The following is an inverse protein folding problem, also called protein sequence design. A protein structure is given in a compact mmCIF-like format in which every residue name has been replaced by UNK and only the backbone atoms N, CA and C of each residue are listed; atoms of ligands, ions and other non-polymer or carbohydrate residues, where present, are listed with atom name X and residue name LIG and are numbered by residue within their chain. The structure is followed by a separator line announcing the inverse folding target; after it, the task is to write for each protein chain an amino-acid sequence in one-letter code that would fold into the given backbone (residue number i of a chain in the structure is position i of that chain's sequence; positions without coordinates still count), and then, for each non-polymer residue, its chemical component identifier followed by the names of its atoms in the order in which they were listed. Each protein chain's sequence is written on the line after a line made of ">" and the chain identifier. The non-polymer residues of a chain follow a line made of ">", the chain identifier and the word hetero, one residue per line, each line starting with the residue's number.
data_IF_130351048576
#
_entry.id   IF_130351048576
#
_cell.length_a   1.000
_cell.length_b   1.000
_cell.length_c   1.000
_cell.angle_alpha   90.00
_cell.angle_beta   90.00
_cell.angle_gamma   90.00
#
_symmetry.space_group_name_H-M   'P 1'
#
loop_
_entity.id
_entity.type
_entity.pdbx_description
1 polymer ?
#
# COMPACT_ATOMS: atom_id res chain seq x y z
N UNK A 1 -19.24 10.53 -3.78
CA UNK A 1 -17.68 10.21 -2.74
C UNK A 1 -17.17 9.09 -3.07
N UNK A 2 -15.63 9.22 -3.26
CA UNK A 2 -14.97 8.12 -3.81
C UNK A 2 -14.77 6.74 -2.90
N UNK A 3 -14.65 5.76 -3.21
CA UNK A 3 -14.93 4.47 -2.74
C UNK A 3 -13.26 3.83 -2.25
N UNK A 4 -12.33 3.80 -1.55
CA UNK A 4 -11.45 3.76 -0.87
C UNK A 4 -11.39 1.79 -0.67
N UNK A 5 -10.63 0.69 -1.17
CA UNK A 5 -10.58 0.00 -0.74
C UNK A 5 -9.23 -0.19 -0.04
N UNK A 6 -9.80 -1.18 0.99
CA UNK A 6 -8.55 -1.62 2.19
C UNK A 6 -8.49 -2.77 2.11
N UNK A 7 -7.54 -3.15 2.15
CA UNK A 7 -6.94 -4.82 2.26
C UNK A 7 -6.43 -4.79 3.77
N UNK A 8 -6.91 -5.85 4.63
CA UNK A 8 -6.57 -6.57 5.84
C UNK A 8 -5.12 -7.08 6.38
N UNK A 9 -4.56 -7.04 5.03
CA UNK A 9 -2.86 -7.49 5.70
C UNK A 9 -2.87 -9.21 6.44
N UNK A 10 -1.36 -8.74 6.80
CA UNK A 10 -1.07 -9.91 8.02
C UNK A 10 -2.57 -10.38 8.76
N UNK A 11 -3.64 -11.37 8.87
CA UNK A 11 -4.66 -11.29 9.95
C UNK A 11 -4.13 -11.54 11.56
N UNK A 12 -2.71 -12.20 11.74
CA UNK A 12 -1.73 -12.14 12.81
C UNK A 12 -1.12 -10.95 13.11
N UNK A 13 -1.35 -10.00 12.10
CA UNK A 13 -0.71 -8.76 12.84
C UNK A 13 -1.57 -7.65 13.21
N UNK A 14 -0.76 -6.30 13.10
CA UNK A 14 -1.58 -4.87 13.18
C UNK A 14 -2.69 -4.41 12.33
N UNK A 15 -2.90 -5.21 10.82
CA UNK A 15 -3.97 -4.54 10.39
C UNK A 15 -4.74 -4.33 10.73
N UNK A 16 -5.79 -5.11 11.42
CA UNK A 16 -6.68 -5.19 11.81
C UNK A 16 -6.96 -3.97 12.75
N UNK A 17 -5.95 -4.06 13.37
CA UNK A 17 -5.99 -3.12 14.76
C UNK A 17 -6.31 -1.57 14.12
N UNK A 18 -5.11 -0.83 12.94
CA UNK A 18 -4.87 0.16 12.51
C UNK A 18 -6.08 0.39 12.07
N UNK A 19 -7.03 -0.44 11.37
CA UNK A 19 -7.72 -0.72 10.27
C UNK A 19 -9.21 0.08 11.44
N UNK A 20 -9.92 -0.80 12.09
CA UNK A 20 -10.41 -0.64 13.38
C UNK A 20 -10.06 1.23 13.91
N UNK A 21 -9.06 1.12 14.75
CA UNK A 21 -8.54 2.72 15.08
C UNK A 21 -9.60 3.38 14.05
N UNK A 22 -8.94 3.58 12.98
CA UNK A 22 -8.91 4.21 11.91
C UNK A 22 -10.06 4.69 11.93
N UNK A 23 -11.29 3.89 11.60
CA UNK A 23 -12.34 3.78 10.93
C UNK A 23 -13.53 3.84 12.41
N UNK A 24 -13.16 4.31 13.77
CA UNK A 24 -13.46 4.40 14.58
C UNK A 24 -14.15 6.07 14.41
N UNK A 25 -12.61 6.93 13.99
CA UNK A 25 -12.63 8.51 13.63
C UNK A 25 -13.85 8.68 12.93
N UNK A 26 -15.04 9.33 12.95
CA UNK A 26 -15.81 9.68 11.92
C UNK A 26 -15.91 10.49 10.88
N UNK A 27 -14.77 11.53 11.02
CA UNK A 27 -14.05 12.27 10.01
C UNK A 27 -13.39 11.80 8.29
N UNK A 28 -12.96 10.10 8.97
CA UNK A 28 -12.43 9.03 7.83
C UNK A 28 -13.97 9.32 6.60
N UNK A 29 -14.75 9.46 7.13
CA UNK A 29 -16.29 9.02 6.29
C UNK A 29 -17.17 10.80 5.19
N UNK A 30 -16.23 11.09 5.88
CA UNK A 30 -16.28 12.89 5.47
C UNK A 30 -15.01 12.71 3.95
N UNK A 31 -14.18 12.19 3.85
CA UNK A 31 -13.29 12.08 2.72
C UNK A 31 -13.56 10.77 1.76
N UNK A 32 -14.24 9.85 2.65
CA UNK A 32 -14.11 8.30 1.56
C UNK A 32 -15.47 7.51 1.99
N UNK A 33 -15.72 6.64 1.18
CA UNK A 33 -16.36 5.55 1.86
C UNK A 33 -15.26 4.44 1.66
N UNK A 34 -14.96 3.99 2.73
CA UNK A 34 -14.14 3.13 2.73
C UNK A 34 -14.50 1.28 2.75
N UNK A 35 -14.20 0.00 1.94
CA UNK A 35 -14.29 -1.10 1.61
C UNK A 35 -13.55 -2.02 2.07
N UNK A 36 -13.49 -2.61 2.70
CA UNK A 36 -12.48 -3.48 3.65
C UNK A 36 -12.87 -4.92 3.06
N UNK A 37 -11.69 -5.28 2.66
CA UNK A 37 -11.48 -6.77 1.80
C UNK A 37 -10.94 -7.38 2.69
N UNK A 38 -11.46 -8.70 3.55
CA UNK A 38 -10.79 -9.67 4.24
C UNK A 38 -11.83 -10.43 5.08
N UNK A 39 -11.72 -10.59 6.01
CA UNK A 39 -12.82 -11.72 7.21
C UNK A 39 -13.49 -10.49 8.13
N UNK A 40 -15.04 -10.71 7.99
CA UNK A 40 -15.87 -10.10 9.19
C UNK A 40 -15.45 -10.64 10.02
N UNK A 41 -15.10 -12.60 10.61
CA UNK A 41 -15.07 -13.07 11.67
C UNK A 41 -13.35 -12.61 12.03
N UNK A 42 -12.45 -12.06 11.46
CA UNK A 42 -10.76 -11.90 11.49
C UNK A 42 -11.38 -10.55 12.67
N UNK A 43 -11.94 -9.81 11.87
CA UNK A 43 -12.01 -8.76 12.24
C UNK A 43 -12.85 -8.57 13.43
N UNK A 44 -13.64 -9.36 14.02
CA UNK A 44 -14.64 -9.50 14.83
C UNK A 44 -13.34 -9.85 16.00
N UNK A 45 -12.85 -11.04 15.74
CA UNK A 45 -11.43 -11.37 16.56
C UNK A 45 -10.97 -10.47 17.19
N UNK A 46 -10.45 -9.69 16.27
CA UNK A 46 -9.56 -8.65 17.02
C UNK A 46 -9.97 -7.24 17.76
N UNK A 47 -11.51 -7.06 16.98
CA UNK A 47 -12.19 -6.12 17.84
C UNK A 47 -12.65 -6.69 19.70
N UNK A 48 -12.80 -7.57 19.43
CA UNK A 48 -13.00 -8.43 20.89
C UNK A 48 -11.56 -8.35 21.65
N UNK A 49 -10.28 -8.41 20.61
CA UNK A 49 -8.84 -8.84 21.45
C UNK A 49 -8.41 -7.04 21.76
N UNK A 50 -9.18 -6.08 21.35
CA UNK A 50 -8.99 -4.72 21.26
C UNK A 50 -9.22 -4.20 22.62
N UNK A 51 -10.79 -4.91 22.81
CA UNK A 51 -11.72 -4.19 23.92
C UNK A 51 -12.35 -2.89 22.91
N UNK A 52 -12.71 -2.82 21.60
CA UNK A 52 -13.28 -1.65 20.60
C UNK A 52 -14.61 -2.10 20.60
N UNK A 53 -15.57 -2.25 21.35
CA UNK A 53 -16.97 -2.84 21.43
C UNK A 53 -17.70 -1.91 19.91
N UNK A 54 -17.36 -0.53 19.77
CA UNK A 54 -18.72 0.27 19.14
C UNK A 54 -18.45 0.11 17.81
N UNK A 55 -17.75 -0.50 16.87
CA UNK A 55 -17.72 -0.70 15.67
C UNK A 55 -18.08 -1.67 14.54
N UNK A 56 -19.00 -1.63 14.06
CA UNK A 56 -19.64 -2.75 13.23
C UNK A 56 -19.53 -2.89 11.87
N UNK A 57 -19.07 -4.00 11.03
CA UNK A 57 -18.95 -3.79 9.92
C UNK A 57 -20.28 -4.50 9.34
N UNK A 58 -20.39 -3.75 8.17
CA UNK A 58 -21.68 -4.39 7.49
C UNK A 58 -21.06 -5.21 5.93
N UNK A 59 -21.58 -6.70 6.65
CA UNK A 59 -21.44 -7.39 5.16
C UNK A 59 -21.83 -7.04 3.76
N UNK A 60 -21.03 -7.09 2.74
CA UNK A 60 -21.45 -6.86 1.36
C UNK A 60 -20.72 -7.47 0.17
N UNK A 61 -20.81 -7.65 -0.84
CA UNK A 61 -21.01 -8.79 -1.70
C UNK A 61 -19.63 -8.10 -3.02
N UNK A 62 -20.02 -6.71 -3.40
CA UNK A 62 -19.42 -5.77 -3.99
C UNK A 62 -19.62 -4.45 -3.67
N UNK A 63 -18.60 -3.41 -4.08
CA UNK A 63 -18.08 -2.26 -3.79
C UNK A 63 -19.53 -1.44 -4.19
N UNK A 64 -20.25 -1.79 -4.88
CA UNK A 64 -21.65 -1.04 -5.17
C UNK A 64 -22.47 -0.96 -4.17
N UNK A 65 -22.37 -2.31 -3.13
CA UNK A 65 -23.47 -2.06 -2.25
C UNK A 65 -22.92 -1.02 -0.76
N UNK A 66 -21.58 -0.33 -0.82
CA UNK A 66 -21.23 0.15 0.22
C UNK A 66 -21.95 1.55 0.17
N UNK A 67 -22.48 1.53 1.53
CA UNK A 67 -23.13 2.65 2.23
C UNK A 67 -22.88 4.30 2.56
N UNK A 68 -22.55 5.08 2.00
CA UNK A 68 -21.61 6.16 3.23
C UNK A 68 -22.00 5.83 4.45
N UNK A 69 -20.93 6.74 5.00
CA UNK A 69 -20.89 6.80 6.39
C UNK A 69 -21.07 5.24 7.27
N UNK A 70 -21.17 4.61 6.79
CA UNK A 70 -20.99 2.88 6.93
C UNK A 70 -19.37 1.74 6.97
N UNK A 71 -19.30 1.01 7.86
CA UNK A 71 -17.78 0.50 7.53
C UNK A 71 -18.58 -1.16 6.64
N UNK A 72 -18.10 -0.65 5.54
CA UNK A 72 -18.88 -2.12 4.75
C UNK A 72 -17.15 -2.98 4.49
N UNK A 73 -17.58 -4.10 4.44
CA UNK A 73 -16.55 -4.91 4.11
C UNK A 73 -16.92 -6.68 3.20
N UNK A 74 -16.18 -7.17 2.55
CA UNK A 74 -16.35 -7.64 1.45
C UNK A 74 -15.32 -8.70 2.20
N UNK A 75 -16.41 -10.27 2.51
CA UNK A 75 -15.10 -11.12 2.87
C UNK A 75 -14.87 -11.89 1.85
N UNK A 76 -13.23 -12.33 2.10
CA UNK A 76 -12.53 -12.79 0.95
C UNK A 76 -12.20 -13.22 1.75
N UNK A 77 -12.39 -14.32 2.22
CA UNK A 77 -11.70 -15.83 2.87
C UNK A 77 -12.46 -16.48 3.60
N UNK A 78 -12.52 -18.05 3.75
CA UNK A 78 -13.01 -19.20 4.02
C UNK A 78 -13.83 -18.68 6.13
N UNK A 79 -14.43 -18.89 6.65
CA UNK A 79 -15.05 -18.90 8.03
C UNK A 79 -13.82 -19.90 8.59
N UNK A 80 -13.90 -20.81 8.20
CA UNK A 80 -12.36 -21.78 8.86
C UNK A 80 -11.43 -21.39 9.28
N UNK A 81 -10.90 -19.77 9.01
CA UNK A 81 -9.82 -19.00 9.17
C UNK A 81 -9.58 -18.61 10.71
N UNK A 82 -8.33 -19.46 11.06
CA UNK A 82 -7.55 -19.64 12.58
C UNK A 82 -7.18 -17.75 12.91
N UNK A 83 -7.05 -17.41 13.71
CA UNK A 83 -6.18 -15.98 13.73
C UNK A 83 -5.57 -16.64 14.96
N UNK A 84 -3.86 -16.09 15.39
CA UNK A 84 -2.90 -16.43 16.00
C UNK A 84 -1.80 -15.46 16.03
N UNK A 85 -2.65 -14.34 17.17
CA UNK A 85 -2.12 -12.89 17.11
C UNK A 85 -0.40 -13.15 17.24
N UNK A 86 0.30 -12.10 16.48
CA UNK A 86 2.03 -12.41 16.34
C UNK A 86 3.01 -13.35 15.75
N UNK A 87 1.90 -14.03 15.04
CA UNK A 87 2.46 -15.53 14.34
C UNK A 87 2.40 -15.61 13.24
N UNK A 88 3.56 -15.98 12.42
CA UNK A 88 3.22 -15.69 11.25
C UNK A 88 3.19 -16.87 10.78
N UNK A 89 2.18 -17.32 10.10
CA UNK A 89 1.72 -18.43 9.58
C UNK A 89 0.97 -18.93 8.11
N UNK A 90 1.27 -19.55 7.27
CA UNK A 90 0.72 -19.38 5.89
C UNK A 90 -0.52 -19.83 5.95
N UNK A 91 -1.94 -19.76 6.26
CA UNK A 91 -2.89 -19.12 6.48
C UNK A 91 -3.41 -17.90 6.42
N UNK A 92 -2.58 -17.21 7.33
CA UNK A 92 -2.32 -15.79 7.38
C UNK A 92 -2.16 -14.88 6.14
N UNK A 93 -0.67 -15.91 5.51
CA UNK A 93 -0.37 -15.04 4.21
C UNK A 93 -1.30 -15.61 2.94
N UNK A 94 -1.75 -16.26 2.77
CA UNK A 94 -3.21 -16.83 1.70
C UNK A 94 -4.07 -15.91 2.09
N UNK A 95 -4.65 -16.03 3.20
CA UNK A 95 -5.82 -14.46 3.35
C UNK A 95 -5.41 -13.38 2.93
N UNK A 96 -4.34 -12.81 3.36
CA UNK A 96 -3.66 -11.32 2.82
C UNK A 96 -4.17 -11.44 1.28
N UNK A 97 -3.16 -12.33 1.00
CA UNK A 97 -2.93 -11.99 -0.74
C UNK A 97 -4.50 -12.53 -1.21
N UNK A 98 -5.63 -13.14 -0.72
CA UNK A 98 -6.86 -12.96 -1.76
C UNK A 98 -7.64 -12.37 -0.98
N UNK A 99 -7.61 -11.45 0.24
CA UNK A 99 -8.19 -10.19 0.24
C UNK A 99 -7.05 -9.12 -1.04
N UNK A 100 -6.09 -9.16 -1.24
CA UNK A 100 -5.34 -7.58 -1.91
C UNK A 100 -5.80 -8.39 -3.39
N UNK A 101 -5.46 -9.82 -4.04
CA UNK A 101 -6.51 -10.28 -5.28
C UNK A 101 -7.75 -9.92 -5.48
N UNK A 102 -8.43 -9.66 -5.06
CA UNK A 102 -10.14 -9.09 -4.78
C UNK A 102 -9.88 -7.68 -5.13
N UNK A 103 -9.10 -6.85 -4.00
CA UNK A 103 -8.70 -5.60 -3.95
C UNK A 103 -8.80 -4.78 -5.08
N UNK A 104 -7.58 -5.55 -5.93
CA UNK A 104 -6.94 -5.36 -7.22
C UNK A 104 -7.90 -5.32 -8.42
N UNK A 105 -8.78 -6.55 -8.53
CA UNK A 105 -9.42 -6.79 -9.24
C UNK A 105 -10.57 -5.92 -9.45
N UNK A 106 -11.22 -5.22 -8.26
CA UNK A 106 -12.19 -4.21 -8.28
C UNK A 106 -11.54 -2.51 -8.61
N UNK A 107 -10.64 -2.95 -8.03
CA UNK A 107 -9.65 -1.47 -8.49
C UNK A 107 -9.38 -1.29 -10.27
N UNK A 108 -8.60 -2.27 -10.92
CA UNK A 108 -8.40 -2.69 -12.00
C UNK A 108 -10.31 -2.33 -13.04
N UNK A 109 -11.13 -2.67 -12.77
CA UNK A 109 -12.69 -2.71 -12.95
C UNK A 109 -12.93 -1.58 -12.26
N UNK A 110 -12.41 -0.58 -11.98
CA UNK A 110 -12.75 0.81 -11.53
C UNK A 110 -14.13 0.53 -10.24
N UNK A 111 -14.58 -0.74 -10.06
CA UNK A 111 -15.26 -0.72 -8.59
C UNK A 111 -14.92 0.13 -7.72
N UNK A 112 -13.72 0.23 -7.10
CA UNK A 112 -13.02 1.42 -6.19
C UNK A 112 -12.24 2.36 -7.07
N UNK A 113 -11.90 3.59 -6.15
CA UNK A 113 -10.84 4.10 -6.80
C UNK A 113 -9.23 4.63 -6.70
N UNK A 114 -9.30 3.85 -5.28
CA UNK A 114 -7.97 4.20 -4.86
C UNK A 114 -8.25 2.77 -4.03
N UNK A 115 -6.41 2.32 -3.34
CA UNK A 115 -6.35 0.78 -2.62
C UNK A 115 -5.14 1.67 -1.62
N UNK A 116 -5.68 1.16 -0.52
CA UNK A 116 -5.09 1.34 0.59
C UNK A 116 -4.53 0.16 0.87
N UNK A 117 -3.09 -0.54 1.49
CA UNK A 117 -3.19 -1.54 1.60
C UNK A 117 -2.37 -1.94 3.39
N UNK A 118 -2.91 -3.03 4.39
CA UNK A 118 -1.98 -3.10 5.37
C UNK A 118 -1.43 -3.85 5.49
N UNK A 119 -0.39 -3.80 6.49
CA UNK A 119 0.95 -4.72 6.31
C UNK A 119 0.78 -6.19 6.09
N UNK A 120 1.70 -6.86 5.39
CA UNK A 120 1.66 -8.08 5.24
C UNK A 120 3.45 -8.73 5.63
N UNK A 121 3.08 -9.87 5.58
CA UNK A 121 4.34 -10.53 6.03
C UNK A 121 4.93 -11.58 5.06
N UNK A 122 6.36 -10.70 4.55
CA UNK A 122 7.25 -11.23 2.86
C UNK A 122 7.47 -12.79 3.27
N UNK A 123 7.68 -13.18 4.84
CA UNK A 123 7.85 -14.80 4.97
C UNK A 123 6.63 -15.60 4.00
N UNK A 124 5.36 -15.20 4.72
CA UNK A 124 4.34 -16.06 4.86
C UNK A 124 3.26 -15.89 3.75
N UNK A 125 3.51 -14.60 2.60
CA UNK A 125 2.94 -14.57 1.19
C UNK A 125 3.17 -15.38 -0.02
N UNK A 126 4.35 -16.18 0.53
CA UNK A 126 5.17 -16.65 -0.40
C UNK A 126 4.53 -18.02 -0.96
N UNK A 127 4.00 -18.11 -1.93
CA UNK A 127 3.29 -19.04 -3.08
C UNK A 127 3.85 -20.07 -3.90
N UNK A 128 3.28 -20.84 -4.56
CA UNK A 128 3.11 -20.96 -6.32
C UNK A 128 2.43 -20.30 -7.15
N UNK A 129 1.31 -19.38 -6.64
CA UNK A 129 0.62 -18.31 -7.40
C UNK A 129 0.96 -17.09 -6.84
N UNK A 130 1.85 -17.09 -5.88
CA UNK A 130 2.12 -15.78 -5.61
C UNK A 130 3.73 -15.56 -5.21
N UNK A 131 4.82 -14.75 -6.24
CA UNK A 131 5.98 -14.57 -5.75
C UNK A 131 6.82 -13.48 -6.20
N UNK A 132 6.18 -12.60 -5.12
CA UNK A 132 6.59 -10.79 -4.61
C UNK A 132 7.32 -11.20 -3.96
N UNK A 133 8.42 -10.02 -3.33
CA UNK A 133 8.61 -9.15 -2.76
C UNK A 133 8.00 -8.55 -1.83
N UNK A 134 6.72 -7.94 -2.02
CA UNK A 134 6.05 -7.03 -1.80
C UNK A 134 4.79 -6.24 -2.37
N UNK A 135 4.03 -5.75 -1.73
CA UNK A 135 2.94 -4.76 -2.56
C UNK A 135 3.69 -4.06 -4.00
N UNK A 136 4.27 -3.77 -4.07
CA UNK A 136 4.88 -2.56 -4.94
C UNK A 136 5.31 -3.27 -6.15
N UNK A 137 5.98 -4.42 -6.24
CA UNK A 137 5.84 -5.69 -6.98
C UNK A 137 5.29 -5.95 -7.63
N UNK A 138 4.20 -6.81 -7.12
CA UNK A 138 3.23 -7.17 -7.39
C UNK A 138 2.17 -6.21 -8.15
N UNK A 139 1.85 -5.63 -7.59
CA UNK A 139 0.77 -3.74 -8.14
C UNK A 139 1.87 -3.78 -9.60
N UNK A 140 2.89 -3.40 -9.88
CA UNK A 140 3.31 -2.51 -10.78
C UNK A 140 3.27 -3.97 -12.20
N UNK A 141 3.36 -5.20 -11.85
CA UNK A 141 2.99 -6.53 -12.59
C UNK A 141 1.90 -6.58 -12.89
N UNK A 142 0.86 -6.57 -12.22
CA UNK A 142 -0.65 -6.72 -12.02
C UNK A 142 -1.20 -5.56 -12.75
N UNK A 143 -1.10 -4.51 -12.78
CA UNK A 143 -0.99 -3.50 -13.65
C UNK A 143 -0.91 -3.20 -14.90
N UNK A 144 0.15 -4.36 -15.68
CA UNK A 144 1.18 -3.87 -16.47
C UNK A 144 1.74 -2.49 -16.55
N UNK A 145 2.57 -2.31 -15.32
CA UNK A 145 3.26 -0.83 -15.61
C UNK A 145 4.35 -1.09 -15.46
N UNK A 146 5.19 -0.09 -16.69
CA UNK A 146 6.83 -0.48 -16.89
C UNK A 146 7.45 0.47 -15.28
N UNK A 147 6.97 1.03 -14.94
CA UNK A 147 7.70 1.61 -13.36
C UNK A 147 6.63 1.96 -12.27
N UNK A 148 7.32 2.09 -11.19
CA UNK A 148 6.62 2.24 -10.16
C UNK A 148 7.74 3.69 -9.51
N UNK A 149 7.17 4.19 -8.61
CA UNK A 149 7.40 4.90 -8.02
C UNK A 149 7.72 5.41 -6.41
N UNK A 150 8.34 4.75 -5.29
CA UNK A 150 8.18 4.99 -4.09
C UNK A 150 8.20 5.89 -3.69
N UNK A 151 7.36 7.02 -3.05
CA UNK A 151 7.06 8.32 -2.52
C UNK A 151 6.54 8.00 -0.77
N UNK A 152 7.42 8.59 0.28
CA UNK A 152 7.45 9.30 1.64
C UNK A 152 6.60 10.21 1.31
N UNK A 153 5.27 10.63 1.91
CA UNK A 153 4.48 12.09 2.03
C UNK A 153 3.88 12.08 3.42
N UNK A 154 4.65 13.68 3.87
CA UNK A 154 3.88 14.33 4.84
C UNK A 154 3.47 15.48 4.58
N UNK A 155 2.93 16.09 5.73
CA UNK A 155 2.65 17.49 5.57
C UNK A 155 3.40 18.55 4.95
N UNK A 156 4.86 18.20 5.34
CA UNK A 156 6.34 19.15 5.47
C UNK A 156 6.70 19.23 4.10
N UNK A 157 7.11 17.65 3.83
CA UNK A 157 7.68 17.16 2.76
C UNK A 157 7.47 15.85 2.12
N UNK A 158 8.22 16.02 0.35
CA UNK A 158 7.86 14.99 0.01
C UNK A 158 9.11 13.69 -0.85
N UNK A 159 9.20 12.95 -0.58
CA UNK A 159 11.00 12.30 -1.10
C UNK A 159 10.10 10.83 -1.93
N UNK A 160 10.58 11.11 -3.13
CA UNK A 160 10.75 9.93 -3.76
C UNK A 160 12.12 9.82 -3.63
N UNK A 161 12.31 8.32 -4.04
CA UNK A 161 13.32 7.38 -4.30
C UNK A 161 13.48 6.68 -5.86
N UNK A 162 14.85 7.12 -6.34
CA UNK A 162 15.52 6.71 -7.80
C UNK A 162 15.43 5.15 -7.48
N UNK A 163 15.98 4.70 -6.34
CA UNK A 163 16.39 3.44 -6.03
C UNK A 163 15.82 2.76 -4.17
N UNK A 164 15.47 1.66 -4.10
CA UNK A 164 15.01 1.03 -3.40
C UNK A 164 15.37 -0.34 -2.89
N UNK A 165 15.63 -1.00 -1.32
CA UNK A 165 16.05 -1.88 -1.43
C UNK A 165 16.95 -2.74 -1.55
N UNK A 166 18.18 -1.93 -2.17
CA UNK A 166 19.65 -2.32 -2.47
C UNK A 166 21.07 -2.08 -1.33
N UNK A 167 21.95 -2.80 -1.68
CA UNK A 167 23.04 -3.10 -0.84
C UNK A 167 23.29 -1.54 -1.47
N UNK A 168 23.82 -0.42 -0.49
CA UNK A 168 24.50 0.55 -0.83
C UNK A 168 25.87 0.79 -1.71
N UNK A 169 26.57 0.01 -2.02
CA UNK A 169 27.48 -0.40 -2.65
C UNK A 169 27.27 -0.60 -4.15
N UNK A 170 25.93 -0.76 -4.45
CA UNK A 170 25.27 -1.23 -5.07
C UNK A 170 24.31 0.14 -6.04
N UNK A 171 24.34 1.04 -5.08
CA UNK A 171 23.67 2.39 -5.59
C UNK A 171 23.80 2.98 -7.30
N UNK A 172 25.48 3.60 -6.78
CA UNK A 172 26.01 4.18 -7.70
C UNK A 172 25.68 2.85 -9.23
N UNK A 173 25.82 1.94 -9.09
CA UNK A 173 26.10 0.99 -10.42
C UNK A 173 24.23 1.04 -11.25
N UNK A 174 23.02 1.35 -10.05
CA UNK A 174 21.61 1.38 -10.73
C UNK A 174 20.65 3.34 -10.61
N UNK A 175 22.04 3.87 -10.48
CA UNK A 175 21.53 5.06 -10.86
C UNK A 175 22.12 5.64 -12.70
N UNK A 176 21.36 5.50 -13.71
CA UNK A 176 21.40 5.61 -15.09
C UNK A 176 20.70 7.04 -14.90
N UNK A 177 20.89 7.86 -16.51
CA UNK A 177 20.22 8.99 -16.52
C UNK A 177 18.94 9.06 -17.18
N UNK A 178 18.30 7.66 -17.65
CA UNK A 178 17.03 7.19 -17.85
C UNK A 178 16.49 6.85 -16.79
N UNK A 179 17.02 6.00 -15.53
CA UNK A 179 15.86 6.30 -14.55
C UNK A 179 15.92 6.93 -13.86
N UNK A 180 17.12 8.10 -13.63
CA UNK A 180 16.43 8.75 -12.62
C UNK A 180 15.32 10.08 -13.60
N UNK A 181 15.61 9.96 -15.08
CA UNK A 181 14.46 10.88 -15.43
C UNK A 181 13.17 10.15 -15.67
N UNK A 182 13.14 9.07 -15.89
CA UNK A 182 11.99 8.43 -15.44
C UNK A 182 11.14 8.48 -14.06
N UNK A 183 11.88 8.51 -13.13
CA UNK A 183 11.51 8.65 -11.83
C UNK A 183 11.18 9.99 -11.85
N UNK A 184 11.58 11.26 -12.08
CA UNK A 184 11.17 12.30 -12.27
C UNK A 184 10.03 12.79 -12.83
N UNK A 185 9.61 11.76 -14.36
CA UNK A 185 8.61 12.33 -14.77
C UNK A 185 7.22 11.53 -14.00
N UNK A 186 7.89 10.20 -13.24
CA UNK A 186 6.25 9.76 -12.43
C UNK A 186 6.39 10.55 -11.16
N UNK A 187 7.26 11.19 -10.66
CA UNK A 187 7.15 12.34 -9.99
C UNK A 187 6.31 13.58 -10.20
N UNK A 188 6.79 14.04 -10.78
CA UNK A 188 6.18 15.09 -11.51
C UNK A 188 4.58 14.84 -12.13
N UNK A 189 4.35 14.03 -12.82
CA UNK A 189 2.87 13.29 -13.10
C UNK A 189 2.02 13.24 -11.82
N UNK A 190 2.59 12.87 -10.98
CA UNK A 190 2.04 12.39 -9.23
C UNK A 190 1.46 13.67 -8.76
N UNK A 191 2.54 15.06 -8.50
CA UNK A 191 2.60 15.63 -8.14
C UNK A 191 1.16 16.58 -8.56
N UNK A 192 1.36 17.00 -10.08
CA UNK A 192 0.12 17.36 -10.25
C UNK A 192 -1.08 16.67 -10.40
N UNK A 193 -1.22 15.38 -10.55
CA UNK A 193 -2.41 15.00 -10.65
C UNK A 193 -3.01 14.35 -9.35
N UNK A 194 -2.33 14.01 -8.44
CA UNK A 194 -2.47 13.13 -7.39
C UNK A 194 -2.70 14.02 -6.16
N UNK A 195 -1.80 15.31 -6.38
CA UNK A 195 -1.28 16.25 -5.25
C UNK A 195 -1.45 17.66 -5.73
N UNK A 196 -2.43 17.64 -6.75
CA UNK A 196 -2.89 19.30 -7.48
C UNK A 196 -2.07 20.48 -7.66
N UNK A 197 -0.23 19.91 -7.43
CA UNK A 197 1.04 20.82 -7.93
C UNK A 197 0.64 21.24 -9.31
N UNK A 198 0.31 22.37 -9.91
CA UNK A 198 0.32 22.81 -11.01
C UNK A 198 1.61 22.97 -11.53
N UNK A 199 2.58 23.55 -10.96
CA UNK A 199 3.71 23.69 -11.50
C UNK A 199 4.91 23.44 -10.12
N UNK A 200 4.83 21.55 -10.16
CA UNK A 200 6.21 20.96 -9.32
C UNK A 200 7.57 21.15 -9.36
N UNK A 201 8.11 22.12 -8.28
CA UNK A 201 9.45 21.93 -8.02
C UNK A 201 9.68 20.80 -7.66
N UNK A 202 10.52 20.03 -8.22
CA UNK A 202 11.70 18.95 -7.88
C UNK A 202 12.85 19.07 -7.46
N UNK A 203 13.42 19.15 -6.38
CA UNK A 203 15.20 19.02 -6.26
C UNK A 203 15.54 17.81 -6.14
N UNK A 204 16.31 17.65 -6.85
CA UNK A 204 16.85 15.98 -6.89
C UNK A 204 18.61 16.60 -5.80
N UNK A 205 18.76 15.35 -5.35
CA UNK A 205 19.72 15.09 -4.24
C UNK A 205 21.01 14.06 -5.09
N UNK A 206 21.78 14.87 -4.99
CA UNK A 206 23.48 14.38 -5.26
C UNK A 206 23.08 12.91 -5.01
N UNK A 207 24.40 11.90 -5.74
CA UNK A 207 24.69 10.67 -5.00
C UNK A 207 25.66 10.84 -4.12
N UNK A 208 26.23 11.30 -4.53
CA UNK A 208 28.24 11.73 -3.65
C UNK A 208 27.40 13.05 -3.06
N UNK A 209 28.45 13.13 -1.49
CA UNK A 209 28.73 13.90 -0.86
C UNK A 209 28.73 15.46 -1.56
N UNK A 210 28.01 16.83 -1.25
CA UNK A 210 28.89 17.69 -1.72
C UNK A 210 28.36 17.81 -3.43
N UNK A 211 27.58 16.98 -4.32
CA UNK A 211 27.28 16.79 -5.32
C UNK A 211 28.02 16.32 -6.17
N UNK A 212 29.06 15.66 -5.64
CA UNK A 212 30.44 15.48 -6.06
C UNK A 212 31.78 16.19 -6.42
N UNK A 213 31.64 17.62 -5.33
CA UNK A 213 32.25 18.26 -5.62
C UNK A 213 33.95 18.43 -6.03
N UNK A 214 33.79 19.23 -7.22
CA UNK A 214 34.62 18.66 -8.23
C UNK A 214 36.35 18.37 -7.83
N UNK A 215 36.89 17.75 -7.68
CA UNK A 215 38.25 16.79 -7.93
C UNK A 215 38.52 15.88 -6.46
N UNK A 216 37.58 15.82 -5.54
CA UNK A 216 38.62 14.92 -4.28
C UNK A 216 38.33 13.49 -4.18
N UNK A 217 36.50 12.82 -4.79
CA UNK A 217 36.27 11.58 -5.05
C UNK A 217 36.52 10.68 -6.25
N UNK A 218 37.14 11.34 -7.60
CA UNK A 218 37.98 10.75 -8.39
C UNK A 218 36.41 9.94 -9.52
N UNK A 219 35.18 10.23 -8.96
CA UNK A 219 34.05 9.58 -9.89
C UNK A 219 32.94 10.99 -10.55
N UNK A 220 32.55 10.27 -11.51
CA UNK A 220 31.63 11.37 -12.07
C UNK A 220 30.14 12.04 -11.60
N UNK A 221 29.91 13.11 -11.13
CA UNK A 221 28.44 13.67 -10.50
C UNK A 221 27.15 12.70 -11.31
N UNK A 222 27.01 11.74 -10.72
CA UNK A 222 25.45 11.51 -10.74
C UNK A 222 24.31 11.75 -9.87
#
# INVERSE_FOLDING_TARGET
>A
MIKIGVTHGDINGIGYEIIIKTLLDQRIFEFCTPVLYGSPKVAAYHRKALDLENLSFHNIRSPEEALPKKCSIINCVDDDIRVELGKSTKVAGEAAITALMRAVDDLKNNRIQALVTAPINKLNIQSDDFRYNGHTEFLQDYFDADESLMLMSSELMKVGVVTSHIPVADVPGHLTREEIGQKIRILDNSLKRDFGIRKPRIAVLGLNPHAGDVRMTGRPAV
#
